data_IF_359271973857
#
_entry.id   IF_359271973857
#
_cell.length_a   1.000
_cell.length_b   1.000
_cell.length_c   1.000
_cell.angle_alpha   90.00
_cell.angle_beta   90.00
_cell.angle_gamma   90.00
#
_symmetry.space_group_name_H-M   'P 1'
#
loop_
_entity.id
_entity.type
_entity.pdbx_description
1 polymer ?
#
# COMPACT_ATOMS: atom_id res chain seq x y z
N UNK A 1 19.92 -39.67 -39.81
CA UNK A 1 20.82 -38.92 -38.44
C UNK A 1 19.71 -37.72 -38.28
N UNK A 2 19.47 -38.45 -37.29
CA UNK A 2 17.90 -37.19 -36.53
C UNK A 2 18.58 -36.27 -35.45
N UNK A 3 18.75 -34.77 -35.58
CA UNK A 3 19.25 -34.34 -34.20
C UNK A 3 17.70 -34.02 -33.41
N UNK A 4 17.82 -34.26 -32.47
CA UNK A 4 17.00 -33.70 -31.58
C UNK A 4 17.69 -32.15 -31.16
N UNK A 5 17.10 -31.72 -31.21
CA UNK A 5 17.32 -29.90 -30.15
C UNK A 5 16.38 -30.10 -29.35
N UNK A 6 16.95 -30.60 -27.81
CA UNK A 6 16.81 -30.07 -26.72
C UNK A 6 16.60 -28.41 -26.12
N UNK A 7 15.40 -28.24 -26.18
CA UNK A 7 15.05 -26.79 -25.85
C UNK A 7 15.28 -26.97 -24.40
N UNK A 8 16.05 -26.20 -23.84
CA UNK A 8 16.36 -25.84 -22.11
C UNK A 8 15.24 -24.40 -21.73
N UNK A 9 14.52 -25.54 -21.17
CA UNK A 9 13.69 -24.19 -20.27
C UNK A 9 14.38 -23.65 -19.24
N UNK A 10 14.19 -21.72 -19.76
CA UNK A 10 14.97 -20.97 -18.99
C UNK A 10 14.39 -21.26 -17.71
N UNK A 11 15.40 -20.20 -16.85
CA UNK A 11 15.08 -20.31 -14.97
C UNK A 11 13.83 -19.55 -15.15
N UNK A 12 12.83 -19.94 -14.31
CA UNK A 12 11.68 -19.40 -13.69
C UNK A 12 12.32 -18.40 -12.90
N UNK A 13 11.66 -17.28 -12.95
CA UNK A 13 11.46 -16.16 -12.29
C UNK A 13 10.79 -16.52 -11.08
N UNK A 14 11.25 -16.88 -10.00
CA UNK A 14 10.17 -17.06 -8.61
C UNK A 14 9.18 -15.64 -8.49
N UNK A 15 8.24 -15.87 -8.61
CA UNK A 15 6.89 -14.86 -8.11
C UNK A 15 7.33 -14.88 -6.61
N UNK A 16 7.39 -13.43 -6.26
CA UNK A 16 7.47 -13.24 -4.72
C UNK A 16 7.29 -14.47 -3.71
N UNK A 17 7.43 -14.79 -2.88
CA UNK A 17 6.71 -15.90 -2.07
C UNK A 17 5.82 -14.46 -1.50
N UNK A 18 4.69 -14.71 -1.04
CA UNK A 18 3.15 -14.37 -0.49
C UNK A 18 3.74 -14.51 1.06
N UNK A 19 3.99 -12.85 1.78
CA UNK A 19 4.55 -13.12 3.03
C UNK A 19 3.26 -12.66 3.58
N UNK A 20 2.07 -13.42 4.11
CA UNK A 20 1.44 -13.12 4.91
C UNK A 20 1.87 -11.98 6.36
N UNK A 21 1.57 -11.23 6.63
CA UNK A 21 1.61 -10.05 7.79
C UNK A 21 0.66 -9.52 8.52
N UNK A 22 0.92 -9.49 10.06
CA UNK A 22 -0.04 -8.82 10.97
C UNK A 22 -0.47 -8.07 10.45
N UNK A 23 -1.66 -7.38 10.33
CA UNK A 23 -1.63 -6.24 10.13
C UNK A 23 -3.16 -5.33 10.61
N UNK A 24 -3.85 -6.38 10.90
CA UNK A 24 -5.26 -5.80 12.02
C UNK A 24 -5.21 -6.02 13.40
N UNK A 25 -5.91 -4.70 13.94
CA UNK A 25 -6.11 -4.82 15.64
C UNK A 25 -6.74 -5.85 16.13
N UNK A 26 -7.22 -7.04 15.53
CA UNK A 26 -7.22 -7.98 15.90
C UNK A 26 -6.08 -9.27 15.67
N UNK A 27 -4.89 -8.95 14.96
CA UNK A 27 -3.49 -9.97 14.70
C UNK A 27 -4.07 -10.38 13.48
N UNK A 28 -5.20 -9.70 12.59
CA UNK A 28 -5.45 -10.67 11.04
C UNK A 28 -4.08 -10.52 10.19
N UNK A 29 -3.99 -11.64 9.63
CA UNK A 29 -2.87 -11.45 9.05
C UNK A 29 -3.40 -11.32 7.35
N UNK A 30 -2.51 -10.25 6.80
CA UNK A 30 -2.77 -9.80 5.72
C UNK A 30 -1.80 -10.11 4.55
N UNK A 31 -2.42 -10.94 3.03
CA UNK A 31 -1.31 -11.46 2.07
C UNK A 31 -0.79 -10.06 1.40
N UNK A 32 0.67 -9.71 1.17
CA UNK A 32 1.08 -8.88 1.38
C UNK A 32 1.06 -8.69 -0.61
N UNK A 33 0.83 -10.15 -1.10
CA UNK A 33 0.45 -9.79 -2.59
C UNK A 33 -0.76 -9.08 -3.18
N UNK A 34 -0.40 -8.31 -4.34
CA UNK A 34 -1.02 -7.51 -5.02
C UNK A 34 -2.66 -8.23 -4.73
N UNK A 35 -3.06 -9.32 -5.41
CA UNK A 35 -4.04 -10.29 -5.03
C UNK A 35 -4.60 -9.84 -3.50
N UNK A 36 -3.89 -10.46 -2.54
CA UNK A 36 -4.10 -10.18 -1.04
C UNK A 36 -4.51 -8.81 -0.95
N UNK A 37 -4.08 -7.49 -0.85
CA UNK A 37 -4.05 -6.48 -0.62
C UNK A 37 -5.18 -5.87 -1.61
N UNK A 38 -5.61 -6.85 -2.68
CA UNK A 38 -6.68 -6.19 -3.73
C UNK A 38 -7.86 -6.58 -2.83
N UNK A 39 -7.86 -7.55 -2.50
CA UNK A 39 -9.31 -8.75 -1.54
C UNK A 39 -9.47 -7.88 -0.29
N UNK A 40 -8.22 -7.11 0.31
CA UNK A 40 -8.45 -6.58 1.43
C UNK A 40 -9.02 -4.87 1.21
N UNK A 41 -8.85 -4.80 0.38
CA UNK A 41 -9.27 -3.10 -0.21
C UNK A 41 -10.72 -3.41 -0.68
N UNK A 42 -10.97 -4.11 -1.69
CA UNK A 42 -12.22 -4.41 -1.77
C UNK A 42 -13.15 -4.72 -0.58
N UNK A 43 -12.94 -5.43 0.29
CA UNK A 43 -13.43 -6.00 1.61
C UNK A 43 -14.06 -4.63 2.37
N UNK A 44 -13.33 -3.56 2.30
CA UNK A 44 -13.07 -2.29 2.54
C UNK A 44 -13.13 -2.64 4.63
N UNK A 45 -12.20 -3.49 5.02
CA UNK A 45 -12.45 -3.63 6.48
C UNK A 45 -11.25 -2.67 7.06
N UNK A 46 -10.53 -1.63 6.19
CA UNK A 46 -9.98 -0.55 7.54
C UNK A 46 -11.06 0.25 7.21
N UNK A 47 -12.00 0.41 6.63
CA UNK A 47 -13.10 1.70 6.87
C UNK A 47 -13.35 1.73 8.62
N UNK A 48 -13.55 0.42 9.23
CA UNK A 48 -12.99 0.80 10.53
C UNK A 48 -11.98 1.45 11.70
N UNK A 49 -10.56 1.73 10.87
CA UNK A 49 -9.33 2.17 11.44
C UNK A 49 -9.79 3.83 11.60
N UNK A 50 -8.63 4.15 12.08
CA UNK A 50 -8.24 6.02 12.59
C UNK A 50 -8.26 5.95 10.73
N UNK A 51 -9.00 7.48 10.55
CA UNK A 51 -9.16 8.26 9.23
C UNK A 51 -9.09 9.44 9.58
N UNK A 52 -8.74 10.05 8.66
CA UNK A 52 -8.89 11.80 8.26
C UNK A 52 -10.33 11.90 8.33
N UNK A 53 -10.50 13.04 9.17
CA UNK A 53 -11.92 13.49 9.61
C UNK A 53 -12.78 13.52 7.96
N UNK A 54 -12.16 14.36 7.03
CA UNK A 54 -12.65 14.71 6.06
C UNK A 54 -11.71 14.34 4.54
N UNK A 55 -12.02 14.00 2.99
CA UNK A 55 -11.53 13.94 1.67
C UNK A 55 -11.07 15.53 1.83
N UNK A 56 -9.36 15.76 1.30
CA UNK A 56 -8.95 16.71 1.08
C UNK A 56 -7.80 16.66 0.10
N UNK A 57 -7.56 17.49 -0.66
CA UNK A 57 -6.34 17.73 -1.83
C UNK A 57 -4.66 17.08 -1.49
N UNK A 58 -4.43 16.49 -1.92
CA UNK A 58 -3.09 15.79 -1.72
C UNK A 58 -1.82 17.11 -1.59
N UNK A 59 -1.49 17.33 -0.59
CA UNK A 59 -0.87 18.26 -0.13
C UNK A 59 0.71 18.20 -0.87
N UNK A 60 0.73 17.45 -1.29
CA UNK A 60 2.69 18.16 -1.93
C UNK A 60 2.94 17.37 -3.29
N UNK A 61 2.36 16.69 -3.90
CA UNK A 61 2.40 16.03 -5.26
C UNK A 61 0.90 15.58 -6.14
N UNK A 62 0.62 15.91 -7.07
CA UNK A 62 0.35 14.75 -7.73
C UNK A 62 0.84 13.28 -8.39
N UNK A 63 0.35 12.41 -7.88
CA UNK A 63 -0.53 12.31 -8.87
C UNK A 63 -2.34 11.61 -7.91
N UNK A 64 -2.23 11.43 -6.97
CA UNK A 64 -3.21 11.40 -5.86
C UNK A 64 -4.08 11.93 -5.88
N UNK A 65 -4.12 12.98 -6.46
CA UNK A 65 -5.30 14.06 -6.74
C UNK A 65 -6.00 14.78 -5.14
N UNK A 66 -7.70 14.05 -5.11
CA UNK A 66 -7.97 14.21 -3.57
C UNK A 66 -8.11 12.83 -3.11
N UNK A 67 -8.22 12.89 -1.82
CA UNK A 67 -7.55 12.06 -0.47
C UNK A 67 -8.53 11.47 0.46
N UNK A 68 -8.38 10.40 1.34
CA UNK A 68 -8.42 9.90 2.86
C UNK A 68 -8.00 8.95 3.17
N UNK A 69 -7.29 9.22 3.80
CA UNK A 69 -6.49 8.49 4.51
C UNK A 69 -6.67 7.68 5.87
N UNK A 70 -6.57 6.40 5.95
CA UNK A 70 -7.10 5.51 7.05
C UNK A 70 -5.78 4.78 7.18
N UNK A 71 -5.59 4.34 8.79
CA UNK A 71 -4.44 3.61 9.34
C UNK A 71 -4.86 2.91 10.46
N UNK A 72 -3.91 1.63 10.13
CA UNK A 72 -3.89 0.75 11.00
C UNK A 72 -3.99 1.00 12.35
N UNK A 73 -4.31 0.25 13.66
CA UNK A 73 -3.85 0.48 14.54
C UNK A 73 -2.73 0.43 15.29
N UNK A 74 -1.50 -0.22 14.59
CA UNK A 74 -0.13 -0.54 14.48
C UNK A 74 0.35 0.85 14.07
N UNK A 75 -0.09 1.52 12.76
CA UNK A 75 0.25 2.91 12.53
C UNK A 75 -0.12 3.94 13.43
N UNK A 76 -1.25 3.93 13.78
CA UNK A 76 -1.98 4.97 14.79
C UNK A 76 -1.17 4.65 15.72
N UNK A 77 -1.01 4.05 16.39
CA UNK A 77 -0.07 4.04 17.75
C UNK A 77 1.14 4.00 17.34
N UNK A 78 1.85 3.83 16.79
CA UNK A 78 3.21 4.24 16.39
C UNK A 78 3.75 5.75 16.17
N UNK A 79 2.76 6.27 15.15
CA UNK A 79 2.29 7.77 14.81
C UNK A 79 2.48 8.75 16.46
N UNK A 80 1.29 8.18 16.86
CA UNK A 80 0.93 9.31 17.86
C UNK A 80 2.02 9.50 19.08
N UNK A 81 2.77 8.33 19.29
CA UNK A 81 4.28 7.92 19.76
C UNK A 81 5.38 8.50 19.20
N UNK A 82 5.15 9.46 17.75
CA UNK A 82 6.42 9.90 17.42
C UNK A 82 7.44 9.02 17.24
N UNK A 83 6.97 7.53 16.64
CA UNK A 83 7.90 6.88 16.50
C UNK A 83 8.77 7.62 15.29
N UNK A 84 10.64 7.17 15.01
CA UNK A 84 10.97 7.77 13.77
C UNK A 84 11.30 6.54 13.00
N UNK A 85 10.75 5.26 13.14
CA UNK A 85 10.48 4.43 12.46
C UNK A 85 9.74 3.57 12.90
N UNK A 86 8.48 3.02 11.53
CA UNK A 86 6.93 2.67 12.07
C UNK A 86 7.56 1.05 12.04
N UNK A 87 6.85 0.51 13.08
CA UNK A 87 6.64 -1.16 12.96
C UNK A 87 6.27 -1.93 11.74
N UNK A 88 6.82 -3.38 11.63
CA UNK A 88 5.91 -3.87 10.69
C UNK A 88 5.00 -4.68 11.09
N UNK A 89 3.77 -4.34 9.75
CA UNK A 89 2.90 -4.88 10.05
C UNK A 89 1.89 -3.28 10.44
N UNK A 90 2.71 -2.19 10.02
CA UNK A 90 2.00 -0.75 9.89
C UNK A 90 1.29 -1.23 8.38
N UNK A 91 0.44 -0.56 8.31
CA UNK A 91 -0.56 -0.46 7.34
C UNK A 91 -1.50 0.95 7.20
N UNK A 92 -1.38 1.89 6.09
CA UNK A 92 -2.53 2.59 5.70
C UNK A 92 -3.08 2.65 4.07
N UNK A 93 -4.32 2.77 4.42
CA UNK A 93 -4.97 2.80 3.24
C UNK A 93 -5.15 4.27 2.55
N UNK A 94 -5.21 4.78 1.25
CA UNK A 94 -5.95 5.65 1.10
C UNK A 94 -6.75 5.29 -0.66
N UNK A 95 -7.49 6.03 0.27
CA UNK A 95 -9.22 6.34 -0.53
C UNK A 95 -8.44 7.36 -1.77
N UNK A 96 -9.23 7.44 -3.24
CA UNK A 96 -8.34 8.39 -4.32
C UNK A 96 -9.79 8.75 -4.71
N UNK A 97 -10.10 10.28 -5.09
CA UNK A 97 -10.81 10.85 -5.32
C UNK A 97 -10.64 11.44 -6.47
N UNK A 98 -12.01 11.69 -7.73
CA UNK A 98 -11.80 12.89 -8.88
C UNK A 98 -11.93 14.06 -7.79
N UNK A 99 -11.64 14.97 -8.72
CA UNK A 99 -11.62 16.43 -8.74
C UNK A 99 -12.59 17.31 -7.96
N UNK A 100 -13.79 16.39 -8.23
CA UNK A 100 -14.92 16.70 -7.42
C UNK A 100 -14.82 16.62 -5.69
N UNK A 101 -13.89 15.44 -5.16
CA UNK A 101 -13.87 15.37 -4.28
C UNK A 101 -14.35 14.56 -3.45
N UNK A 102 -15.56 14.03 -4.46
CA UNK A 102 -17.07 13.02 -3.98
C UNK A 102 -17.01 12.03 -4.44
N UNK A 103 -16.11 11.85 -5.50
CA UNK A 103 -16.39 10.63 -6.69
C UNK A 103 -15.06 9.60 -6.49
N UNK A 104 -15.08 8.24 -6.15
CA UNK A 104 -13.93 7.64 -6.04
C UNK A 104 -13.20 7.02 -6.99
N UNK A 105 -12.30 7.12 -7.29
CA UNK A 105 -11.44 6.78 -8.50
C UNK A 105 -10.57 5.13 -8.33
N UNK A 106 -10.43 5.37 -6.99
CA UNK A 106 -8.89 4.19 -6.99
C UNK A 106 -8.83 4.11 -5.11
N UNK A 107 -7.77 3.41 -4.67
CA UNK A 107 -7.69 3.47 -3.62
C UNK A 107 -5.68 3.25 -3.81
N UNK A 108 -4.62 3.36 -2.63
CA UNK A 108 -3.51 3.56 -2.82
C UNK A 108 -3.36 2.60 -1.24
N UNK A 109 -2.32 1.67 -1.40
CA UNK A 109 -1.99 0.79 0.30
C UNK A 109 -0.38 1.26 -0.13
N UNK A 110 0.15 0.91 1.05
CA UNK A 110 1.25 0.75 1.69
C UNK A 110 1.30 0.27 3.02
N UNK A 111 1.97 -1.44 2.88
CA UNK A 111 1.98 -2.17 4.09
C UNK A 111 4.06 -1.99 4.64
N UNK A 112 3.92 -1.84 5.56
CA UNK A 112 5.48 -1.90 5.78
C UNK A 112 5.75 -3.32 6.31
N UNK A 113 6.11 -3.92 5.06
CA UNK A 113 6.64 -5.44 5.33
C UNK A 113 7.52 -6.10 5.60
N UNK A 114 8.74 -5.18 5.97
CA UNK A 114 10.10 -5.64 6.86
C UNK A 114 10.34 -4.15 7.33
N UNK A 115 11.33 -4.48 8.35
CA UNK A 115 11.97 -3.43 9.01
C UNK A 115 12.44 -2.30 7.86
N UNK A 116 12.85 -2.66 7.32
CA UNK A 116 13.33 -1.55 5.82
C UNK A 116 12.71 -1.29 4.84
N UNK A 117 11.69 -1.69 4.38
CA UNK A 117 10.72 -2.40 3.54
C UNK A 117 9.46 -1.95 3.54
N UNK A 118 8.62 -1.64 2.43
CA UNK A 118 7.63 -1.31 2.09
C UNK A 118 7.20 -1.92 1.09
N UNK A 119 5.74 -2.89 1.02
CA UNK A 119 5.19 -2.57 -0.17
C UNK A 119 4.12 -1.93 -0.59
N UNK A 120 3.82 -0.89 -1.82
CA UNK A 120 3.47 -0.87 -2.48
C UNK A 120 2.42 -1.14 -3.10
N UNK A 121 1.13 -0.46 -3.44
CA UNK A 121 0.27 -0.97 -4.05
C UNK A 121 -0.64 0.19 -4.90
N UNK A 122 -1.58 0.31 -5.60
CA UNK A 122 -2.18 1.47 -6.14
C UNK A 122 -2.89 0.54 -7.65
N UNK A 123 -4.32 0.65 -7.55
CA UNK A 123 -5.10 0.45 -8.47
C UNK A 123 -6.28 1.64 -8.44
N UNK A 124 -7.06 1.49 -9.71
CA UNK A 124 -8.17 2.00 -9.73
C UNK A 124 -9.41 1.42 -10.26
N UNK A 125 -10.44 2.03 -9.88
CA UNK A 125 -12.07 1.51 -10.26
C UNK A 125 -11.96 1.25 -11.49
N UNK A 126 -12.91 0.44 -12.42
CA UNK A 126 -13.32 -0.68 -11.51
C UNK A 126 -12.35 -1.82 -11.30
N UNK A 127 -11.19 -1.92 -11.86
CA UNK A 127 -10.16 -2.87 -12.40
C UNK A 127 -9.24 -3.55 -10.70
N UNK A 128 -9.64 -3.32 -9.55
CA UNK A 128 -8.50 -3.81 -8.30
C UNK A 128 -7.50 -4.46 -8.52
N UNK A 129 -7.71 -5.52 -9.30
CA UNK A 129 -7.31 -6.99 -9.38
C UNK A 129 -6.23 -6.47 -10.53
N UNK A 130 -5.95 -5.35 -11.17
CA UNK A 130 -4.97 -4.97 -12.31
C UNK A 130 -4.16 -3.83 -11.31
N UNK A 131 -3.01 -3.69 -10.67
CA UNK A 131 -2.86 -2.65 -10.27
C UNK A 131 -1.73 -1.79 -11.06
N UNK A 132 -2.43 -0.72 -11.02
CA UNK A 132 -1.19 0.53 -11.99
C UNK A 132 0.24 0.37 -11.01
N UNK A 133 0.24 0.40 -9.65
CA UNK A 133 1.35 0.16 -9.23
C UNK A 133 1.47 -0.95 -8.41
N UNK A 134 2.74 -2.24 -8.34
CA UNK A 134 2.69 -3.49 -7.27
C UNK A 134 4.10 -3.16 -7.17
N UNK A 135 4.93 -3.31 -5.99
CA UNK A 135 6.05 -3.71 -5.58
C UNK A 135 7.15 -3.00 -4.16
N UNK A 136 7.33 -3.76 -3.96
CA UNK A 136 8.76 -3.64 -2.57
C UNK A 136 9.74 -2.70 -3.13
N UNK A 137 9.70 -1.10 -2.27
CA UNK A 137 10.43 -0.23 -2.37
C UNK A 137 10.46 0.27 -3.71
N UNK A 138 9.13 0.61 -4.24
CA UNK A 138 9.05 1.28 -5.54
C UNK A 138 9.49 2.79 -5.61
N UNK A 139 10.65 2.92 -6.81
CA UNK A 139 11.67 3.80 -6.71
C UNK A 139 10.26 5.21 -7.05
N UNK A 140 9.47 5.19 -8.05
CA UNK A 140 8.03 6.62 -7.85
C UNK A 140 7.57 6.63 -6.88
N UNK A 141 7.06 5.82 -5.84
CA UNK A 141 6.63 6.16 -4.50
C UNK A 141 7.27 6.60 -3.46
N UNK A 142 8.61 5.91 -3.48
CA UNK A 142 10.03 6.71 -2.28
C UNK A 142 10.29 7.73 -2.69
N UNK A 143 10.59 8.28 -4.03
CA UNK A 143 10.72 9.81 -4.48
C UNK A 143 9.88 11.10 -3.79
N UNK A 144 8.70 10.53 -3.75
CA UNK A 144 7.88 11.87 -3.11
C UNK A 144 7.72 11.30 -1.57
N UNK A 145 7.18 9.90 -1.29
CA UNK A 145 7.33 9.57 0.28
C UNK A 145 8.09 9.62 0.85
N UNK A 146 9.91 9.70 0.41
CA UNK A 146 10.83 10.07 0.99
C UNK A 146 11.48 11.41 1.64
N UNK A 147 10.60 12.48 1.28
CA UNK A 147 10.34 13.92 1.25
C UNK A 147 10.81 14.65 2.78
N UNK A 148 11.16 15.67 3.10
CA UNK A 148 11.42 16.00 4.73
C UNK A 148 9.85 16.37 5.22
N UNK A 149 9.78 16.03 6.65
CA UNK A 149 8.76 16.07 7.11
C UNK A 149 7.54 14.50 7.21
N UNK A 150 8.19 13.33 6.50
CA UNK A 150 7.36 12.39 6.47
C UNK A 150 7.97 11.44 7.51
N UNK A 151 7.06 10.55 8.23
CA UNK A 151 7.73 9.87 9.16
C UNK A 151 7.99 8.53 8.58
N UNK A 152 9.01 7.98 8.41
CA UNK A 152 8.92 6.54 7.46
C UNK A 152 8.42 6.21 6.49
N UNK A 153 8.39 7.55 5.64
CA UNK A 153 7.79 7.59 4.37
C UNK A 153 5.89 7.71 4.45
N UNK A 154 5.10 7.71 5.71
CA UNK A 154 3.95 8.18 5.86
C UNK A 154 3.82 9.98 6.09
N UNK A 155 2.95 10.22 4.84
CA UNK A 155 2.87 11.52 4.91
C UNK A 155 1.79 12.35 5.07
N UNK A 156 0.94 11.38 5.73
CA UNK A 156 -0.48 11.87 6.58
C UNK A 156 -0.08 11.72 7.76
N UNK A 157 -1.04 12.48 9.07
CA UNK A 157 -0.86 12.86 10.65
C UNK A 157 -2.38 11.80 11.17
N UNK A 158 -2.20 11.39 11.66
CA UNK A 158 -3.40 10.38 12.30
C UNK A 158 -4.06 11.81 13.33
N UNK A 159 -5.19 11.38 12.97
CA UNK A 159 -6.30 12.17 13.78
C UNK A 159 -6.47 12.37 15.04
#
# INVERSE_FOLDING_TARGET
MLFLLSIACGPSVDAPSSSAIKVGDDGAEIDTSAAGISAFVASKAYKTWAAEANVHTATKTRPHGHVRVFFNQTSTVALKQNQSSLPVGTMVVKELYQNDGATLSGYAAMVKSSEKGWTWWEAFLPNLDKPAAYGIDLPGCKGCHSGPGNVDQVLSQVP
#
